data_IF_032507122313
#
_entry.id   IF_032507122313
#
_cell.length_a   1.000
_cell.length_b   1.000
_cell.length_c   1.000
_cell.angle_alpha   90.00
_cell.angle_beta   90.00
_cell.angle_gamma   90.00
#
_symmetry.space_group_name_H-M   'P 1'
#
loop_
_entity.id
_entity.type
_entity.pdbx_description
1 polymer ?
#
# COMPACT_ATOMS: atom_id res chain seq x y z
N UNK A 1 15.18 -14.79 -1.23
CA UNK A 1 13.71 -14.78 -0.40
C UNK A 1 12.58 -14.99 -1.25
N UNK A 2 12.69 -14.51 -2.55
CA UNK A 2 11.39 -15.09 -3.62
C UNK A 2 11.49 -16.54 -3.71
N UNK A 3 12.63 -17.00 -4.35
CA UNK A 3 13.12 -18.26 -4.87
C UNK A 3 12.79 -19.42 -4.19
N UNK A 4 13.07 -18.91 -2.64
CA UNK A 4 12.24 -20.37 -1.97
C UNK A 4 11.21 -19.98 -1.13
N UNK A 5 10.65 -19.13 -1.19
CA UNK A 5 8.61 -19.44 -0.99
C UNK A 5 8.22 -19.56 -2.09
N UNK A 6 8.95 -19.44 -3.66
CA UNK A 6 7.81 -20.43 -4.82
C UNK A 6 8.31 -21.97 -4.52
N UNK A 7 8.95 -22.42 -4.14
CA UNK A 7 9.30 -23.72 -3.71
C UNK A 7 8.48 -24.38 -2.80
N UNK A 8 7.85 -23.98 -2.33
CA UNK A 8 6.80 -23.73 -0.89
C UNK A 8 5.41 -23.33 -1.32
N UNK A 9 4.62 -22.55 -2.27
CA UNK A 9 3.50 -22.04 -2.48
C UNK A 9 3.52 -21.33 -3.84
N UNK A 10 2.29 -21.47 -4.66
CA UNK A 10 1.93 -20.84 -5.29
C UNK A 10 1.03 -19.36 -5.71
N UNK A 11 1.20 -18.83 -4.26
CA UNK A 11 0.33 -18.00 -3.38
C UNK A 11 1.46 -16.66 -4.06
N UNK A 12 0.22 -15.41 -4.20
CA UNK A 12 0.90 -14.67 -4.87
C UNK A 12 2.20 -13.50 -3.58
N UNK A 13 3.49 -13.69 -4.11
CA UNK A 13 4.45 -12.93 -3.24
C UNK A 13 4.48 -10.70 -3.87
N UNK A 14 3.78 -10.56 -2.71
CA UNK A 14 4.31 -8.95 -2.38
C UNK A 14 5.86 -8.57 -1.99
N UNK A 15 6.74 -7.61 -1.83
CA UNK A 15 7.73 -7.43 -1.76
C UNK A 15 7.71 -5.98 -1.09
N UNK A 16 8.11 -5.37 -0.43
CA UNK A 16 8.06 -4.46 1.08
C UNK A 16 9.44 -3.49 0.68
N UNK A 17 9.39 -2.78 0.05
CA UNK A 17 10.61 -1.87 -0.64
C UNK A 17 10.90 -0.16 0.53
N UNK A 18 11.75 -0.18 0.83
CA UNK A 18 12.02 1.54 1.56
C UNK A 18 13.11 2.70 0.64
N UNK A 19 13.74 1.25 -0.82
CA UNK A 19 14.67 1.83 -1.57
C UNK A 19 14.03 1.69 -3.27
N UNK A 20 14.70 3.10 -3.73
CA UNK A 20 14.57 2.73 -5.38
C UNK A 20 15.62 1.29 -5.80
N UNK A 21 16.18 1.00 -5.19
CA UNK A 21 17.42 -0.32 -5.65
C UNK A 21 16.61 -1.30 -5.08
N UNK A 22 15.62 -1.19 -4.22
CA UNK A 22 15.31 -2.65 -3.57
C UNK A 22 13.96 -2.79 -4.52
N UNK A 23 13.57 -2.24 -5.21
CA UNK A 23 12.32 -2.00 -5.83
C UNK A 23 12.86 -2.45 -7.42
N UNK A 24 14.11 -1.64 -8.01
CA UNK A 24 14.98 -2.25 -9.07
C UNK A 24 14.92 -3.71 -8.95
N UNK A 25 15.52 -4.36 -7.95
CA UNK A 25 15.93 -5.89 -7.99
C UNK A 25 14.22 -6.27 -7.31
N UNK A 26 13.64 -5.72 -6.80
CA UNK A 26 11.76 -6.82 -7.28
C UNK A 26 11.44 -6.75 -8.22
N UNK A 27 11.19 -5.73 -9.63
CA UNK A 27 11.06 -5.90 -10.31
C UNK A 27 12.31 -6.77 -11.32
N UNK A 28 13.13 -7.02 -10.87
CA UNK A 28 13.85 -8.55 -11.53
C UNK A 28 12.97 -9.77 -11.62
N UNK A 29 12.52 -10.01 -10.42
CA UNK A 29 12.04 -10.92 -9.61
C UNK A 29 10.76 -11.45 -10.01
N UNK A 30 9.71 -10.76 -10.66
CA UNK A 30 8.52 -10.55 -11.48
C UNK A 30 7.70 -10.94 -10.75
N UNK A 31 7.86 -9.95 -9.19
CA UNK A 31 6.53 -10.66 -7.71
C UNK A 31 5.29 -10.12 -8.57
N UNK A 32 4.43 -10.30 -7.69
CA UNK A 32 2.71 -9.84 -7.98
C UNK A 32 3.02 -7.79 -7.98
N UNK A 33 3.34 -8.07 -6.50
CA UNK A 33 2.88 -6.47 -5.98
C UNK A 33 4.40 -5.71 -5.40
N UNK A 34 4.81 -4.63 -5.54
CA UNK A 34 5.47 -3.92 -4.47
C UNK A 34 4.80 -2.78 -3.81
N UNK A 35 5.49 -3.36 -2.52
CA UNK A 35 4.85 -2.44 -1.32
C UNK A 35 5.78 -1.19 -1.07
N UNK A 36 5.73 0.21 -1.37
CA UNK A 36 6.51 1.18 -1.06
C UNK A 36 6.38 1.12 0.37
N UNK A 37 7.45 1.57 1.35
CA UNK A 37 7.21 2.20 2.39
C UNK A 37 8.16 3.19 2.88
N UNK A 38 6.99 4.32 3.08
CA UNK A 38 7.53 5.39 3.71
C UNK A 38 8.40 6.30 2.85
N UNK A 39 8.44 6.04 1.57
CA UNK A 39 9.03 6.46 0.15
C UNK A 39 7.98 7.96 0.33
N UNK A 40 8.77 9.23 -0.04
CA UNK A 40 8.14 9.94 -0.65
C UNK A 40 7.61 10.64 -2.24
N UNK A 41 6.51 11.41 -2.29
CA UNK A 41 5.84 11.91 -3.49
C UNK A 41 7.48 11.32 -4.93
N UNK A 42 8.12 11.49 -4.66
CA UNK A 42 10.02 12.48 -5.81
C UNK A 42 10.07 10.69 -5.96
N UNK A 43 9.98 9.82 -4.97
CA UNK A 43 10.87 8.47 -4.89
C UNK A 43 9.75 7.88 -5.36
N UNK A 44 8.35 7.78 -5.55
CA UNK A 44 7.01 7.41 -5.52
C UNK A 44 7.27 7.46 -7.53
N UNK A 45 7.19 8.94 -7.62
CA UNK A 45 7.45 9.22 -9.41
C UNK A 45 8.57 9.00 -10.09
N UNK A 46 9.43 8.45 -9.42
CA UNK A 46 10.63 7.85 -10.17
C UNK A 46 10.46 6.17 -9.86
N UNK A 47 9.66 5.30 -9.04
CA UNK A 47 8.88 4.79 -8.94
C UNK A 47 8.16 3.96 -9.96
N UNK A 48 7.37 4.93 -10.39
CA UNK A 48 5.70 4.80 -11.72
C UNK A 48 6.72 4.74 -12.47
N UNK A 49 7.71 5.38 -13.08
CA UNK A 49 8.36 5.51 -14.35
C UNK A 49 9.15 4.49 -14.97
N UNK A 50 9.48 3.45 -13.96
CA UNK A 50 10.31 2.28 -13.95
C UNK A 50 9.94 0.53 -14.07
N UNK A 51 8.66 1.17 -13.21
CA UNK A 51 7.93 -0.66 -12.93
C UNK A 51 7.02 -1.08 -14.06
N UNK A 52 6.71 -1.93 -14.47
CA UNK A 52 6.14 -2.44 -15.74
C UNK A 52 5.00 -2.79 -15.16
N UNK A 53 3.90 -2.23 -16.01
CA UNK A 53 2.50 -2.48 -15.57
C UNK A 53 1.92 -3.81 -15.06
N UNK A 54 2.68 -5.08 -15.62
CA UNK A 54 2.69 -6.34 -14.76
C UNK A 54 2.28 -6.03 -13.39
N UNK A 55 3.07 -4.96 -12.35
CA UNK A 55 3.49 -5.56 -11.15
C UNK A 55 2.75 -4.25 -10.53
N UNK A 56 1.82 -4.56 -9.38
CA UNK A 56 0.59 -3.65 -8.74
C UNK A 56 1.77 -3.08 -8.33
N UNK A 57 1.37 -1.59 -7.72
CA UNK A 57 2.23 -0.99 -6.82
C UNK A 57 1.61 -0.46 -5.41
N UNK A 58 1.45 -0.42 -4.46
CA UNK A 58 1.28 -0.42 -3.18
C UNK A 58 1.92 0.65 -2.51
N UNK A 59 1.26 1.96 -2.48
CA UNK A 59 2.08 3.25 -1.50
C UNK A 59 1.65 3.23 0.32
N UNK A 60 2.76 2.82 0.97
CA UNK A 60 2.58 2.55 2.61
C UNK A 60 3.22 3.82 3.43
N UNK A 61 2.88 3.86 4.97
CA UNK A 61 3.48 4.79 5.70
C UNK A 61 3.24 5.99 5.89
N UNK A 62 2.75 6.30 7.09
CA UNK A 62 2.41 7.89 7.37
C UNK A 62 1.00 8.72 6.25
N UNK A 63 0.44 7.94 5.77
CA UNK A 63 -0.59 8.09 5.48
C UNK A 63 -1.92 8.64 6.12
N UNK A 64 -2.22 10.07 5.69
CA UNK A 64 -2.69 11.20 5.95
C UNK A 64 -4.05 11.68 4.72
N UNK A 65 -5.31 12.10 5.31
CA UNK A 65 -6.27 12.17 4.31
C UNK A 65 -5.76 13.41 3.33
N UNK A 66 -4.37 14.51 3.59
CA UNK A 66 -4.20 14.99 2.72
C UNK A 66 -3.32 14.39 2.22
N UNK A 67 -2.54 13.82 2.40
CA UNK A 67 -1.61 12.64 1.43
C UNK A 67 -2.18 12.02 0.56
N UNK A 68 -3.14 11.34 1.05
CA UNK A 68 -4.00 10.04 0.12
C UNK A 68 -3.62 10.81 -1.30
N UNK A 69 -4.52 12.32 -1.28
CA UNK A 69 -5.13 12.42 -2.98
C UNK A 69 -3.68 12.50 -4.06
N UNK A 70 -2.26 13.42 -3.24
CA UNK A 70 -1.30 13.51 -4.01
C UNK A 70 -0.30 11.98 -4.39
N UNK A 71 -0.68 11.22 -3.31
CA UNK A 71 0.17 9.45 -3.84
C UNK A 71 -0.58 9.33 -4.98
N UNK A 72 -2.27 9.08 -4.48
CA UNK A 72 -3.02 8.43 -5.86
C UNK A 72 -3.12 9.29 -7.25
N UNK A 73 -2.41 10.08 -7.39
CA UNK A 73 -2.69 10.97 -8.28
C UNK A 73 -1.09 10.61 -9.18
N UNK A 74 0.26 10.07 -8.64
CA UNK A 74 1.10 9.33 -8.97
C UNK A 74 0.78 8.38 -9.75
N UNK A 75 -0.23 7.85 -9.55
CA UNK A 75 -1.02 6.02 -10.90
C UNK A 75 -0.50 5.01 -9.44
N UNK A 76 -0.27 4.77 -8.45
CA UNK A 76 -0.09 4.01 -7.52
C UNK A 76 -1.54 3.22 -7.58
N UNK A 77 -1.61 1.96 -7.13
CA UNK A 77 -2.66 0.86 -7.39
C UNK A 77 -3.29 0.93 -6.46
N UNK A 78 -2.57 0.91 -5.04
CA UNK A 78 -3.24 0.58 -3.79
C UNK A 78 -2.61 1.51 -2.78
N UNK A 79 -2.99 2.21 -1.86
CA UNK A 79 -2.82 3.20 -0.59
C UNK A 79 -2.87 2.00 0.51
N UNK A 80 -2.06 1.65 1.27
CA UNK A 80 -2.43 1.10 2.79
C UNK A 80 -2.35 2.49 3.73
N UNK A 81 -3.47 2.40 3.95
CA UNK A 81 -3.68 3.47 5.28
C UNK A 81 -4.27 2.73 7.08
N UNK A 82 -3.40 2.43 7.22
CA UNK A 82 -2.95 1.69 8.77
C UNK A 82 -3.84 2.79 10.06
N UNK A 83 -3.91 3.85 9.58
CA UNK A 83 -5.17 4.91 10.65
C UNK A 83 -6.51 4.74 10.84
N UNK A 84 -6.53 4.02 9.21
CA UNK A 84 -8.41 3.87 9.66
C UNK A 84 -8.69 2.55 10.37
N UNK A 85 -7.60 1.45 11.29
CA UNK A 85 -7.94 0.55 11.85
C UNK A 85 -7.73 0.88 13.35
N UNK A 86 -6.04 1.20 13.19
CA UNK A 86 -5.39 1.67 14.33
C UNK A 86 -6.13 2.88 15.18
N UNK A 87 -6.50 3.67 14.30
CA UNK A 87 -6.49 5.53 14.65
C UNK A 87 -7.70 5.87 14.78
N UNK A 88 -8.68 5.01 13.69
CA UNK A 88 -10.03 5.77 12.98
C UNK A 88 -11.09 6.05 14.65
N UNK A 89 -11.15 7.73 14.46
CA UNK A 89 -12.41 8.32 15.50
C UNK A 89 -13.63 7.31 15.29
N UNK A 90 -14.23 7.27 16.84
CA UNK A 90 -15.16 7.01 16.92
C UNK A 90 -16.26 7.40 16.82
N UNK A 91 -17.57 7.10 15.88
CA UNK A 91 -18.81 7.77 15.47
C UNK A 91 -19.62 8.01 16.50
N UNK A 92 -20.14 9.08 16.60
CA UNK A 92 -21.11 9.76 17.47
C UNK A 92 -22.53 8.73 17.51
N UNK A 93 -22.99 8.47 18.77
CA UNK A 93 -24.10 7.66 18.06
C UNK A 93 -25.20 7.50 19.78
N UNK A 94 -26.36 7.77 19.34
CA UNK A 94 -27.85 7.63 20.16
C UNK A 94 -28.25 6.96 20.18
N UNK A 95 -28.69 6.55 21.51
CA UNK A 95 -30.06 5.31 21.03
C UNK A 95 -31.47 5.53 21.64
N UNK A 96 -32.33 5.99 20.73
CA UNK A 96 -33.37 6.46 20.99
C UNK A 96 -34.60 5.50 21.22
N UNK A 97 -35.10 5.35 22.59
CA UNK A 97 -36.25 4.79 22.66
C UNK A 97 -37.67 4.72 22.70
N UNK A 98 -38.41 4.99 22.32
CA UNK A 98 -39.84 5.30 22.59
C UNK A 98 -40.77 3.85 23.06
N UNK A 99 -40.70 3.98 23.86
CA UNK A 99 -41.14 3.07 25.25
C UNK A 99 -42.46 3.19 25.59
N UNK A 100 -43.80 2.24 24.73
CA UNK A 100 -44.89 1.95 25.13
C UNK A 100 -45.07 1.30 26.04
N UNK A 101 -45.65 1.36 27.10
CA UNK A 101 -45.95 0.22 28.78
C UNK A 101 -46.70 -0.85 28.27
#
# INVERSE_FOLDING_TARGET
AVEAIRRQTDEPIEIECSKFEEVEEAITLGVRRILLDNMDNSLIEMVMKVVPHSIEIEASGNMSLDRVKPVANLGVHYISVGAITHSAPCADFSLLFDWKP
#
